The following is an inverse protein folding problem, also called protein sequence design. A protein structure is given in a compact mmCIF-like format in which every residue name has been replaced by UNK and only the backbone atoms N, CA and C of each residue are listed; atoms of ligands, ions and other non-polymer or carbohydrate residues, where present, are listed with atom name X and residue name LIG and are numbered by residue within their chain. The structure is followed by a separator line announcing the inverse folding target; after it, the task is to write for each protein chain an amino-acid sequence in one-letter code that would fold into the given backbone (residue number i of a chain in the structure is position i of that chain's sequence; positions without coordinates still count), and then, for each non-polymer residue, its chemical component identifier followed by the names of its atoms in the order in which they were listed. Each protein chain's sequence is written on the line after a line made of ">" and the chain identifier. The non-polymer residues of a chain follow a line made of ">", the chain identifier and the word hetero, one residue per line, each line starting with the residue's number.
data_IF_177942206255
#
_entry.id   IF_177942206255
#
_cell.length_a   1.000
_cell.length_b   1.000
_cell.length_c   1.000
_cell.angle_alpha   90.00
_cell.angle_beta   90.00
_cell.angle_gamma   90.00
#
_symmetry.space_group_name_H-M   'P 1'
#
loop_
_entity.id
_entity.type
_entity.pdbx_description
1 polymer ?
#
# COMPACT_ATOMS: atom_id res chain seq x y z
N UNK A 1 -13.96 -2.32 -22.07
CA UNK A 1 -14.60 -2.70 -20.88
C UNK A 1 -13.89 -1.76 -19.80
N UNK A 2 -14.38 -1.59 -18.47
CA UNK A 2 -13.94 -0.64 -17.45
C UNK A 2 -13.15 -1.89 -16.42
N UNK A 3 -11.88 -1.38 -16.61
CA UNK A 3 -10.81 -1.88 -15.45
C UNK A 3 -10.99 -1.01 -14.19
N UNK A 4 -11.27 -1.50 -13.08
CA UNK A 4 -10.94 -1.03 -11.85
C UNK A 4 -9.37 -0.85 -11.38
N UNK A 5 -9.06 0.03 -10.70
CA UNK A 5 -7.75 0.54 -9.63
C UNK A 5 -8.05 -0.30 -8.94
N UNK A 6 -6.68 -1.52 -8.84
CA UNK A 6 -6.68 -2.36 -7.27
C UNK A 6 -5.57 -2.34 -6.43
N UNK A 7 -5.31 -2.48 -5.33
CA UNK A 7 -3.84 -2.55 -4.62
C UNK A 7 -3.70 -4.20 -3.84
N UNK A 8 -2.71 -4.26 -4.03
CA UNK A 8 -2.30 -5.74 -3.47
C UNK A 8 -1.31 -5.44 -2.29
N UNK A 9 -1.79 -6.19 -1.33
CA UNK A 9 -1.51 -5.12 -0.21
C UNK A 9 -0.90 -6.04 1.29
N UNK A 10 -0.24 -5.77 1.84
CA UNK A 10 -0.39 -6.63 3.09
C UNK A 10 -0.90 -6.19 4.28
N UNK A 11 -1.30 -6.34 5.24
CA UNK A 11 -2.58 -5.90 6.11
C UNK A 11 -1.90 -6.39 7.43
N UNK A 12 -1.43 -5.04 8.55
CA UNK A 12 -1.23 -5.43 9.70
C UNK A 12 -2.17 -6.42 10.76
N UNK A 13 -1.70 -6.83 11.84
CA UNK A 13 -2.48 -7.54 12.68
C UNK A 13 -3.59 -6.56 13.91
N UNK A 14 -4.15 -7.06 14.19
CA UNK A 14 -5.49 -6.43 14.96
C UNK A 14 -4.87 -5.45 15.79
N UNK A 15 -3.80 -5.60 16.28
CA UNK A 15 -2.66 -4.69 17.76
C UNK A 15 -2.05 -3.51 16.45
N UNK A 16 -1.53 -3.63 15.31
CA UNK A 16 -0.92 -2.60 14.79
C UNK A 16 -2.32 -1.93 14.13
N UNK A 17 -3.36 -2.65 13.46
CA UNK A 17 -4.46 -1.98 12.85
C UNK A 17 -4.74 -0.76 14.05
N UNK A 18 -4.82 -1.64 15.10
CA UNK A 18 -5.79 -0.63 16.29
C UNK A 18 -4.72 0.66 16.14
N UNK A 19 -3.85 0.95 17.02
CA UNK A 19 -2.61 1.59 16.74
C UNK A 19 -2.59 2.89 15.65
N UNK A 20 -2.70 1.90 14.41
CA UNK A 20 -2.75 3.30 13.24
C UNK A 20 -3.81 3.67 12.85
N UNK A 21 -4.75 2.93 13.27
CA UNK A 21 -6.29 3.84 13.19
C UNK A 21 -6.54 4.80 14.03
N UNK A 22 -5.83 4.85 15.61
CA UNK A 22 -5.76 5.84 16.52
C UNK A 22 -5.27 7.29 16.36
N UNK A 23 -4.19 6.70 15.78
CA UNK A 23 -3.16 7.55 15.33
C UNK A 23 -4.00 8.58 14.30
N UNK A 24 -4.48 8.17 12.94
CA UNK A 24 -5.18 8.37 11.97
C UNK A 24 -6.69 9.09 12.33
N UNK A 25 -7.44 8.52 13.45
CA UNK A 25 -8.34 9.25 14.12
C UNK A 25 -7.72 10.47 14.98
N UNK A 26 -6.90 10.86 16.04
CA UNK A 26 -6.13 11.83 16.60
C UNK A 26 -5.72 13.07 15.76
N UNK A 27 -5.39 12.65 14.71
CA UNK A 27 -4.95 13.70 13.40
C UNK A 27 -6.22 14.53 12.60
N UNK A 28 -7.55 13.97 12.68
CA UNK A 28 -8.59 14.07 12.30
C UNK A 28 -8.64 15.95 12.28
N UNK A 29 -8.44 16.22 13.31
CA UNK A 29 -8.81 17.93 14.17
C UNK A 29 -7.96 18.71 13.27
N UNK A 30 -6.46 18.13 12.79
CA UNK A 30 -5.97 18.81 11.84
C UNK A 30 -6.12 19.24 10.30
N UNK A 31 -7.25 18.68 9.85
CA UNK A 31 -7.81 18.64 8.61
C UNK A 31 -7.89 17.31 7.81
N UNK A 32 -7.63 16.29 7.76
CA UNK A 32 -7.85 15.43 6.71
C UNK A 32 -8.47 15.10 5.36
N UNK A 33 -7.99 14.28 4.74
CA UNK A 33 -8.90 14.20 3.33
C UNK A 33 -9.56 12.48 3.85
N UNK A 34 -8.85 11.82 4.21
CA UNK A 34 -9.83 10.57 5.11
C UNK A 34 -8.99 10.38 6.48
N UNK A 35 -9.59 9.51 6.95
CA UNK A 35 -9.24 8.78 8.43
C UNK A 35 -9.84 7.21 8.51
N UNK A 36 -8.31 6.61 9.00
CA UNK A 36 -8.61 5.48 8.46
C UNK A 36 -9.07 4.61 9.83
N UNK A 37 -10.31 4.08 9.59
CA UNK A 37 -11.00 2.90 10.29
C UNK A 37 -11.05 1.41 10.32
N UNK A 38 -10.86 0.51 9.76
CA UNK A 38 -10.44 -0.30 9.08
C UNK A 38 -11.68 -1.26 8.63
N UNK A 39 -13.10 -0.22 8.22
CA UNK A 39 -13.85 -0.58 7.26
C UNK A 39 -13.95 -0.19 5.47
N UNK A 40 -14.23 1.10 6.04
CA UNK A 40 -14.20 1.91 4.93
C UNK A 40 -12.32 2.27 4.36
N UNK A 41 -11.53 2.86 5.07
CA UNK A 41 -10.38 3.00 5.08
C UNK A 41 -9.50 2.15 5.92
N UNK A 42 -8.93 1.15 5.17
CA UNK A 42 -7.86 -0.22 5.89
C UNK A 42 -6.88 0.46 5.59
N UNK A 43 -5.67 0.33 6.79
CA UNK A 43 -4.07 0.59 7.26
C UNK A 43 -3.48 -1.21 6.46
N UNK A 44 -2.66 -0.58 5.63
CA UNK A 44 -2.39 -1.05 4.56
C UNK A 44 -0.78 -1.13 4.29
N UNK A 45 -0.23 -1.76 3.95
CA UNK A 45 1.38 -1.25 2.80
C UNK A 45 1.15 -2.16 1.96
N UNK A 46 1.08 -0.79 0.72
CA UNK A 46 0.66 -1.78 -0.89
C UNK A 46 2.03 -2.34 -1.24
N UNK A 47 2.11 -3.58 -1.91
CA UNK A 47 2.83 -4.29 -2.93
C UNK A 47 2.96 -3.71 -3.99
N UNK A 48 1.41 -3.95 -5.18
CA UNK A 48 1.36 -3.15 -6.21
C UNK A 48 0.11 -3.04 -6.58
N UNK A 49 -0.09 -1.65 -7.37
CA UNK A 49 -1.04 -1.19 -7.60
C UNK A 49 -1.38 -1.24 -9.09
N UNK A 50 -2.41 -2.22 -9.61
CA UNK A 50 -2.44 -2.38 -11.15
C UNK A 50 -4.10 -2.08 -11.50
N UNK A 51 -4.34 -1.46 -12.46
CA UNK A 51 -5.60 -1.64 -13.30
C UNK A 51 -5.64 -3.15 -13.68
N UNK A 52 -7.18 -3.25 -13.34
CA UNK A 52 -7.68 -5.29 -13.10
C UNK A 52 -8.65 -5.44 -13.91
N UNK A 53 -8.90 -5.88 -14.92
CA UNK A 53 -10.41 -6.16 -15.14
C UNK A 53 -11.08 -6.88 -14.51
N UNK A 54 -12.76 -6.89 -14.11
CA UNK A 54 -13.02 -7.53 -13.00
C UNK A 54 -13.17 -9.45 -13.70
N UNK A 55 -13.04 -9.76 -14.96
CA UNK A 55 -13.17 -10.56 -15.54
C UNK A 55 -11.94 -11.84 -15.50
N UNK A 56 -10.98 -11.26 -14.84
CA UNK A 56 -9.64 -11.81 -14.00
C UNK A 56 -9.55 -12.12 -12.93
N UNK A 57 -10.65 -11.47 -12.25
CA UNK A 57 -10.19 -11.31 -10.22
C UNK A 57 -10.23 -12.54 -10.16
N UNK A 58 -11.46 -13.54 -10.53
CA UNK A 58 -11.17 -15.33 -9.92
C UNK A 58 -9.98 -15.90 -10.04
N UNK A 59 -9.30 -15.49 -11.35
CA UNK A 59 -7.45 -16.08 -11.94
C UNK A 59 -6.55 -15.58 -10.38
N UNK A 60 -7.20 -14.36 -10.35
CA UNK A 60 -6.08 -13.35 -9.93
C UNK A 60 -6.43 -14.20 -8.03
N UNK A 61 -7.68 -14.19 -7.59
CA UNK A 61 -7.69 -14.78 -6.24
C UNK A 61 -6.71 -15.62 -5.64
N UNK A 62 -6.56 -17.31 -6.84
CA UNK A 62 -6.11 -18.52 -6.95
C UNK A 62 -4.48 -17.97 -6.67
N UNK A 63 -4.00 -17.17 -7.43
CA UNK A 63 -2.67 -16.55 -7.50
C UNK A 63 -2.42 -16.16 -6.28
N UNK A 64 -2.93 -15.10 -5.90
CA UNK A 64 -2.97 -14.54 -4.49
C UNK A 64 -2.56 -15.35 -3.24
N UNK A 65 -3.66 -16.26 -3.11
CA UNK A 65 -3.86 -17.44 -2.40
C UNK A 65 -2.44 -18.55 -2.51
N UNK A 66 -1.82 -18.95 -3.31
CA UNK A 66 -0.87 -19.73 -3.39
C UNK A 66 0.60 -18.36 -2.98
N UNK A 67 0.34 -17.05 -3.46
CA UNK A 67 1.64 -16.28 -2.64
C UNK A 67 1.75 -16.78 -1.43
N UNK A 68 0.27 -16.56 -0.96
CA UNK A 68 -0.25 -15.79 0.88
C UNK A 68 0.37 -17.38 1.34
N UNK A 69 0.44 -18.89 0.71
CA UNK A 69 0.15 -20.10 1.70
C UNK A 69 1.78 -20.45 1.85
N UNK A 70 3.13 -19.86 1.04
CA UNK A 70 4.30 -20.24 1.17
C UNK A 70 5.01 -19.13 1.57
N UNK A 71 4.34 -17.69 1.80
CA UNK A 71 4.92 -16.30 2.32
C UNK A 71 4.85 -16.11 3.85
N UNK A 72 5.84 -16.06 4.82
CA UNK A 72 5.62 -16.01 5.85
C UNK A 72 4.95 -14.46 6.18
N UNK A 73 3.95 -14.28 7.43
CA UNK A 73 3.71 -13.39 7.74
C UNK A 73 5.26 -12.67 8.06
N UNK A 74 4.65 -10.70 7.73
CA UNK A 74 5.95 -10.03 8.01
C UNK A 74 5.96 -9.36 8.94
N UNK A 75 7.61 -9.50 9.52
CA UNK A 75 7.70 -8.69 10.73
C UNK A 75 8.32 -7.61 10.69
N UNK A 76 7.78 -6.18 10.57
CA UNK A 76 8.57 -4.90 9.91
C UNK A 76 8.84 -4.04 11.58
N UNK A 77 9.95 -3.22 10.95
CA UNK A 77 9.98 -2.28 11.79
C UNK A 77 10.04 -1.03 11.41
N UNK A 78 9.21 -0.32 12.18
CA UNK A 78 9.04 1.25 11.47
C UNK A 78 10.20 1.92 11.87
N UNK A 79 10.88 2.64 10.84
CA UNK A 79 12.20 3.55 11.04
C UNK A 79 11.40 5.09 11.13
N UNK A 80 10.58 5.53 10.43
CA UNK A 80 10.46 7.13 10.46
C UNK A 80 8.87 7.55 10.25
N UNK A 81 8.43 8.39 10.43
CA UNK A 81 7.31 9.49 9.69
C UNK A 81 8.02 9.88 8.51
N UNK A 82 7.07 9.71 7.25
CA UNK A 82 7.66 10.84 5.99
C UNK A 82 6.35 11.13 6.02
N UNK A 83 7.19 12.32 5.32
CA UNK A 83 5.93 13.41 4.70
C UNK A 83 5.69 14.07 3.43
N UNK A 84 4.70 13.80 2.50
CA UNK A 84 4.65 14.41 1.15
C UNK A 84 3.52 14.70 0.46
N UNK A 85 3.53 15.68 -0.13
CA UNK A 85 2.08 16.26 -0.35
C UNK A 85 0.93 16.27 0.35
N UNK A 86 0.69 16.56 1.49
CA UNK A 86 0.44 16.29 2.57
C UNK A 86 0.07 14.90 2.98
N UNK A 87 0.86 14.04 2.62
CA UNK A 87 0.50 12.63 3.10
C UNK A 87 1.39 11.85 4.35
N UNK A 88 1.01 11.96 5.30
CA UNK A 88 1.91 11.42 6.70
C UNK A 88 1.78 9.90 6.17
N UNK A 89 2.96 9.19 6.26
CA UNK A 89 3.70 7.68 6.36
C UNK A 89 4.10 7.49 7.44
N UNK A 90 3.91 6.37 7.89
CA UNK A 90 4.75 5.49 8.56
C UNK A 90 5.68 4.60 7.46
N UNK A 91 7.03 5.07 7.40
CA UNK A 91 7.80 3.76 6.92
C UNK A 91 9.12 3.14 7.45
N UNK A 92 8.47 1.85 7.24
CA UNK A 92 9.53 0.43 7.29
C UNK A 92 10.00 0.08 6.68
N UNK A 93 11.31 -0.80 7.49
CA UNK A 93 12.73 -1.12 6.64
C UNK A 93 12.21 -2.27 5.91
N UNK A 94 12.80 -2.74 5.03
CA UNK A 94 13.00 -3.28 3.83
C UNK A 94 13.57 -4.80 4.65
N UNK A 95 13.09 -5.96 4.22
CA UNK A 95 13.77 -7.02 4.35
C UNK A 95 13.18 -7.74 3.18
N UNK A 96 14.57 -8.52 3.00
CA UNK A 96 14.06 -9.77 1.77
C UNK A 96 13.24 -10.46 1.71
N UNK A 97 12.73 -10.70 2.82
CA UNK A 97 11.30 -11.95 2.64
C UNK A 97 10.29 -10.92 2.38
N UNK A 98 10.14 -9.51 2.80
CA UNK A 98 9.12 -8.93 2.26
C UNK A 98 9.57 -8.40 0.96
N UNK A 99 11.05 -8.08 0.00
CA UNK A 99 11.04 -7.72 -1.47
C UNK A 99 10.68 -8.78 -2.16
N UNK A 100 10.68 -10.10 -1.64
CA UNK A 100 10.64 -11.41 -2.14
C UNK A 100 9.24 -11.56 -2.47
N UNK A 101 7.99 -11.37 -1.37
CA UNK A 101 6.77 -11.27 -1.90
C UNK A 101 6.60 -10.49 -2.42
N UNK A 102 6.96 -8.76 -2.60
CA UNK A 102 6.50 -8.17 -3.18
C UNK A 102 6.53 -8.21 -4.64
N UNK A 103 7.85 -8.60 -4.94
CA UNK A 103 8.04 -9.53 -6.32
C UNK A 103 7.55 -10.53 -6.78
N UNK A 104 7.21 -11.53 -5.69
CA UNK A 104 6.37 -12.65 -6.09
C UNK A 104 4.76 -11.68 -6.58
N UNK A 105 4.32 -10.91 -6.47
CA UNK A 105 3.19 -10.41 -6.29
C UNK A 105 3.37 -9.43 -7.73
N UNK A 106 4.35 -8.37 -7.58
CA UNK A 106 4.89 -7.91 -9.23
C UNK A 106 4.65 -8.89 -10.64
N UNK A 107 5.55 -10.34 -10.46
CA UNK A 107 5.63 -11.37 -11.22
C UNK A 107 4.33 -11.62 -11.97
N UNK A 108 3.29 -12.09 -10.86
CA UNK A 108 1.98 -12.60 -11.15
C UNK A 108 0.93 -11.89 -11.69
N UNK A 109 0.94 -10.69 -11.21
CA UNK A 109 0.02 -9.42 -11.62
C UNK A 109 0.31 -8.67 -12.64
N UNK A 110 1.63 -8.28 -12.91
CA UNK A 110 1.89 -7.11 -13.95
C UNK A 110 1.38 -7.64 -15.31
N UNK A 111 1.62 -9.30 -15.70
CA UNK A 111 1.06 -9.43 -17.27
C UNK A 111 -0.17 -9.64 -17.15
N UNK A 112 -1.17 -9.71 -16.09
CA UNK A 112 -2.45 -9.22 -16.29
C UNK A 112 -3.00 -7.93 -16.42
N UNK A 113 -2.14 -7.41 -16.05
CA UNK A 113 -2.41 -5.39 -15.82
C UNK A 113 -2.98 -4.39 -17.07
N UNK A 114 -4.14 -3.94 -17.03
CA UNK A 114 -4.64 -3.53 -18.09
C UNK A 114 -4.17 -1.86 -18.06
N UNK A 115 -2.90 -1.71 -18.32
CA UNK A 115 -2.55 0.08 -18.99
C UNK A 115 -2.51 -0.03 -17.18
N UNK A 116 -2.71 1.84 -17.19
CA UNK A 116 -1.44 2.54 -16.37
C UNK A 116 -2.80 3.66 -16.01
N UNK A 117 -3.48 3.85 -14.39
CA UNK A 117 -3.75 4.97 -14.29
C UNK A 117 -3.40 6.34 -15.08
N UNK A 118 -4.18 7.42 -14.76
CA UNK A 118 -4.25 8.84 -15.62
C UNK A 118 -2.87 9.26 -14.48
N UNK A 119 -3.46 9.25 -13.76
CA UNK A 119 -2.81 9.87 -12.49
C UNK A 119 -0.98 9.68 -12.73
N UNK A 120 -0.73 8.24 -12.67
CA UNK A 120 0.31 7.90 -12.90
C UNK A 120 0.96 7.74 -14.40
N UNK A 121 0.23 7.66 -15.30
CA UNK A 121 1.12 8.42 -16.57
C UNK A 121 1.25 9.78 -16.90
N UNK A 122 0.61 10.87 -15.99
CA UNK A 122 1.15 12.32 -15.83
C UNK A 122 2.53 12.27 -14.95
N UNK A 123 2.71 11.64 -13.84
CA UNK A 123 3.80 11.34 -13.41
C UNK A 123 4.81 10.97 -14.36
N UNK A 124 4.66 9.89 -14.87
CA UNK A 124 5.36 9.54 -15.76
C UNK A 124 6.47 10.20 -16.56
N UNK A 125 5.27 11.20 -17.01
CA UNK A 125 6.02 12.51 -17.96
C UNK A 125 7.01 13.30 -17.51
N UNK A 126 7.08 13.17 -16.41
CA UNK A 126 8.15 13.60 -15.04
C UNK A 126 9.36 12.77 -14.55
N UNK A 127 9.00 11.51 -15.18
CA UNK A 127 10.03 10.50 -14.46
C UNK A 127 11.48 10.26 -15.17
N UNK A 128 12.63 10.14 -14.31
CA UNK A 128 13.83 9.93 -15.58
C UNK A 128 13.85 8.79 -14.24
N UNK A 129 15.22 8.04 -15.46
CA UNK A 129 16.02 6.63 -14.59
C UNK A 129 14.94 5.34 -14.07
N UNK A 130 14.87 5.21 -13.12
CA UNK A 130 14.31 3.72 -12.99
C UNK A 130 13.05 4.08 -12.21
N UNK A 131 12.63 5.15 -12.26
CA UNK A 131 11.24 5.93 -12.23
C UNK A 131 10.78 5.28 -12.87
N UNK A 132 11.05 5.84 -14.35
CA UNK A 132 10.24 6.02 -15.90
C UNK A 132 10.52 4.67 -16.13
N UNK A 133 11.73 3.94 -16.00
CA UNK A 133 11.62 2.86 -16.23
C UNK A 133 10.11 1.59 -15.58
N UNK A 134 10.21 2.26 -14.33
CA UNK A 134 9.02 0.97 -13.58
C UNK A 134 7.35 1.59 -14.06
N UNK A 135 7.51 2.78 -13.89
CA UNK A 135 6.31 3.21 -14.94
C UNK A 135 5.96 2.46 -16.65
N UNK A 136 7.63 2.30 -17.14
CA UNK A 136 7.01 1.58 -18.68
C UNK A 136 6.65 0.21 -18.49
N UNK A 137 7.34 -0.39 -17.54
CA UNK A 137 7.57 -1.88 -17.54
C UNK A 137 6.73 -2.54 -16.31
N UNK A 138 5.72 -1.84 -15.50
CA UNK A 138 5.09 -1.97 -14.22
C UNK A 138 3.55 -1.28 -14.51
N UNK A 139 3.47 -0.26 -15.54
CA UNK A 139 2.86 1.24 -14.63
C UNK A 139 2.42 1.50 -13.45
N UNK A 140 3.45 1.17 -12.66
CA UNK A 140 4.07 2.37 -11.07
C UNK A 140 5.57 1.71 -10.65
N UNK A 141 5.54 2.74 -10.21
CA UNK A 141 6.98 3.25 -10.20
C UNK A 141 7.74 2.93 -8.64
N UNK A 142 6.81 2.32 -7.85
CA UNK A 142 7.47 1.75 -6.48
C UNK A 142 7.42 0.55 -6.20
N UNK A 143 8.54 -0.04 -7.04
CA UNK A 143 8.51 -1.67 -7.78
C UNK A 143 10.30 -1.74 -7.55
N UNK A 144 10.51 -2.92 -7.30
CA UNK A 144 12.14 -3.29 -7.05
C UNK A 144 13.22 -2.38 -6.10
N UNK A 145 14.40 -1.76 -6.42
CA UNK A 145 14.66 -0.97 -5.50
C UNK A 145 14.08 0.22 -5.70
N UNK A 146 12.85 0.98 -5.67
CA UNK A 146 12.14 1.89 -5.12
C UNK A 146 11.26 1.52 -4.44
N UNK A 147 10.94 0.19 -4.36
CA UNK A 147 9.96 -0.56 -3.11
C UNK A 147 10.10 0.28 -1.78
N UNK A 148 9.15 1.07 -1.63
CA UNK A 148 9.17 1.65 0.29
C UNK A 148 8.01 0.87 0.65
N UNK A 149 8.04 0.40 1.42
CA UNK A 149 7.07 -0.67 2.20
C UNK A 149 6.49 0.56 3.46
N UNK A 150 5.58 1.18 3.26
CA UNK A 150 4.79 2.15 4.36
C UNK A 150 3.57 2.12 4.76
N UNK A 151 2.67 2.53 5.62
CA UNK A 151 1.36 2.74 5.84
C UNK A 151 1.07 4.02 5.59
N UNK A 152 0.44 4.88 4.54
CA UNK A 152 -0.15 6.17 5.09
C UNK A 152 -1.45 6.15 5.69
N UNK A 153 -0.93 6.90 7.22
CA UNK A 153 -1.66 7.27 8.45
C UNK A 153 -3.31 8.36 7.80
N UNK A 154 -2.65 9.18 7.37
CA UNK A 154 -3.73 9.81 6.47
C UNK A 154 -2.93 11.44 5.50
N UNK A 155 -3.62 11.83 5.04
CA UNK A 155 -3.41 12.94 3.98
C UNK A 155 -4.19 13.98 4.20
N UNK A 156 -3.51 15.55 4.77
CA UNK A 156 -3.77 16.39 5.14
C UNK A 156 -4.53 17.62 4.13
N UNK A 157 -5.83 18.50 4.33
CA UNK A 157 -5.54 19.05 2.96
C UNK A 157 -4.67 20.07 2.82
N UNK A 158 -4.35 21.10 1.86
CA UNK A 158 -3.42 21.98 1.50
C UNK A 158 -2.32 21.46 2.00
N UNK A 159 -1.91 19.96 1.51
CA UNK A 159 -0.51 19.44 1.38
C UNK A 159 0.41 19.99 2.84
N UNK A 160 -0.53 20.36 4.26
CA UNK A 160 0.54 21.02 5.39
C UNK A 160 1.08 20.00 5.49
N UNK A 161 1.70 20.02 6.47
CA UNK A 161 2.91 19.07 7.05
C UNK A 161 2.58 19.87 8.67
N UNK A 162 2.95 18.05 9.46
CA UNK A 162 2.94 18.62 10.93
C UNK A 162 4.09 18.04 11.60
N UNK A 163 4.87 18.58 12.76
CA UNK A 163 5.68 18.67 13.85
C UNK A 163 5.27 17.01 14.04
N UNK A 164 6.40 16.00 13.90
CA UNK A 164 6.39 14.63 14.35
C UNK A 164 6.96 14.29 15.64
N UNK A 165 7.77 15.23 16.35
CA UNK A 165 8.48 15.53 17.81
C UNK A 165 7.53 14.73 18.61
N UNK A 166 6.05 15.31 18.87
CA UNK A 166 5.35 15.32 19.66
C UNK A 166 4.20 14.17 19.00
N UNK A 167 4.08 13.40 18.00
CA UNK A 167 3.42 12.17 18.28
C UNK A 167 4.04 10.86 18.67
N UNK A 168 3.24 9.49 18.88
CA UNK A 168 3.96 8.67 19.10
C UNK A 168 4.97 7.90 18.65
N UNK A 169 5.77 7.69 18.97
CA UNK A 169 7.75 6.95 18.21
C UNK A 169 7.11 6.13 17.28
N UNK A 170 7.92 6.44 16.10
CA UNK A 170 8.23 5.40 15.17
C UNK A 170 7.69 4.41 15.40
N UNK A 171 8.96 3.38 16.28
CA UNK A 171 8.49 1.88 17.01
C UNK A 171 7.79 1.24 17.76
N UNK A 172 6.88 2.33 17.59
CA UNK A 172 5.23 1.53 18.82
C UNK A 172 4.67 0.99 17.37
N UNK A 173 4.96 1.36 15.94
CA UNK A 173 4.60 1.08 14.99
C UNK A 173 5.44 -0.50 14.45
N UNK A 174 6.21 -0.70 15.49
CA UNK A 174 6.22 -2.28 14.99
C UNK A 174 6.01 -3.39 15.20
N UNK A 175 5.78 -3.98 14.08
CA UNK A 175 4.31 -5.63 14.39
C UNK A 175 4.35 -6.12 13.04
N UNK A 176 3.60 -7.15 12.87
CA UNK A 176 3.45 -8.25 12.33
C UNK A 176 2.23 -7.78 11.10
N UNK A 177 2.40 -8.42 9.78
CA UNK A 177 1.55 -7.95 8.73
C UNK A 177 1.24 -9.70 8.59
N UNK A 178 -0.38 -9.92 9.21
CA UNK A 178 -0.19 -11.21 8.75
C UNK A 178 -1.16 -11.94 7.36
N UNK A 179 -1.13 -10.50 6.65
CA UNK A 179 -2.57 -11.07 5.33
C UNK A 179 -1.82 -10.55 4.14
N UNK A 180 -2.31 -11.52 2.84
CA UNK A 180 -2.26 -10.24 2.29
C UNK A 180 -3.58 -10.61 1.44
N UNK A 181 -4.31 -9.26 1.16
CA UNK A 181 -5.19 -8.70 0.40
C UNK A 181 -5.08 -7.83 -1.07
N UNK A 182 -6.40 -8.28 -1.65
CA UNK A 182 -6.87 -7.44 -2.76
C UNK A 182 -7.81 -6.29 -2.42
N UNK A 183 -7.48 -5.92 -2.60
CA UNK A 183 -8.41 -4.27 -2.65
C UNK A 183 -8.61 -3.26 -3.67
N UNK A 184 -9.94 -3.08 -3.99
CA UNK A 184 -9.99 -1.84 -5.08
C UNK A 184 -9.53 -0.37 -4.03
N UNK A 185 -9.50 -0.45 -4.97
CA UNK A 185 -8.96 1.99 -4.39
C UNK A 185 -9.82 2.75 -4.84
N UNK A 186 -9.64 3.25 -3.67
CA UNK A 186 -10.30 4.99 -3.34
C UNK A 186 -9.50 5.78 -3.91
N UNK A 187 -9.81 7.33 -3.67
CA UNK A 187 -8.94 8.15 -3.84
C UNK A 187 -8.11 8.41 -2.49
N UNK A 188 -7.19 9.07 -3.14
CA UNK A 188 -5.68 9.27 -2.39
C UNK A 188 -4.55 8.23 -2.21
N UNK A 189 -4.94 6.99 -2.63
CA UNK A 189 -4.49 5.79 -2.46
C UNK A 189 -5.05 4.87 -1.55
N UNK A 190 -6.32 5.25 -1.02
CA UNK A 190 -6.86 4.09 -0.14
C UNK A 190 -7.59 3.17 -0.42
N UNK A 191 -7.48 2.26 0.61
CA UNK A 191 -8.03 0.97 0.07
C UNK A 191 -9.53 0.81 0.70
N UNK A 192 -10.56 0.67 -0.29
CA UNK A 192 -12.32 1.12 0.29
C UNK A 192 -13.19 0.11 -0.03
N UNK A 193 -12.68 -0.83 -0.80
CA UNK A 193 -13.35 -1.78 -0.96
C UNK A 193 -12.51 -3.57 -0.92
N UNK A 194 -12.72 -4.36 0.08
CA UNK A 194 -11.97 -5.79 -0.07
C UNK A 194 -12.92 -6.43 -0.84
N UNK A 195 -11.74 -7.00 -1.76
CA UNK A 195 -12.01 -8.27 -2.96
C UNK A 195 -11.93 -9.61 -2.42
N UNK A 196 -10.93 -9.14 -1.91
CA UNK A 196 -10.15 -11.05 -1.11
C UNK A 196 -9.04 -10.66 0.26
N UNK A 197 -9.02 -11.16 1.07
CA UNK A 197 -8.20 -11.70 2.12
C UNK A 197 -7.59 -13.06 2.39
N UNK A 198 -6.25 -13.26 1.99
CA UNK A 198 -5.29 -14.67 2.67
C UNK A 198 -4.61 -14.52 3.80
N UNK A 199 -4.52 -14.96 4.39
CA UNK A 199 -3.43 -15.44 5.73
C UNK A 199 -2.19 -15.68 5.08
N UNK A 200 -1.35 -15.22 5.42
CA UNK A 200 0.60 -15.45 5.26
C UNK A 200 0.66 -16.60 6.08
N UNK A 201 1.78 -17.56 5.92
CA UNK A 201 2.06 -18.88 6.54
C UNK A 201 2.84 -18.03 7.25
#
# INVERSE_FOLDING_TARGET
>A
MNSILCDIVILPSEELKTKTVELSKSLRIRGTLYTLDGINFHPHASLYMARLRPQELEGIKVVLENIASVHKCQNLKATKYYQVMGFLDIEYQRTQALDDLASAVVKAINPVRNGMPEQDKLRMESATGLALENYRNYGYKYVGELFRPHISITRFKDEQTIDTNNIIEPSEFNGTFTKLGLFEMGDNGTCVRQIVTFELA
#
